data_IF_608356401476
#
_entry.id   IF_608356401476
#
_cell.length_a   1.000
_cell.length_b   1.000
_cell.length_c   1.000
_cell.angle_alpha   90.00
_cell.angle_beta   90.00
_cell.angle_gamma   90.00
#
_symmetry.space_group_name_H-M   'P 1'
#
loop_
_entity.id
_entity.type
_entity.pdbx_description
1 polymer ?
#
# COMPACT_ATOMS: atom_id res chain seq x y z
N UNK A 1 -13.01 -12.10 8.09
CA UNK A 1 -12.41 -12.87 8.47
C UNK A 1 -12.36 -13.40 10.23
N UNK A 2 -12.51 -12.82 11.24
CA UNK A 2 -12.72 -13.09 12.41
C UNK A 2 -13.67 -14.30 12.77
N UNK A 3 -14.99 -14.58 11.98
CA UNK A 3 -15.70 -15.56 12.12
C UNK A 3 -15.48 -16.76 11.58
N UNK A 4 -14.71 -16.67 10.47
CA UNK A 4 -14.23 -17.38 9.66
C UNK A 4 -12.95 -18.06 10.39
N UNK A 5 -11.87 -17.64 11.31
CA UNK A 5 -10.42 -18.00 12.18
C UNK A 5 -11.33 -18.69 13.20
N UNK A 6 -12.40 -18.54 14.06
CA UNK A 6 -13.05 -18.92 15.23
C UNK A 6 -13.67 -20.51 14.77
N UNK A 7 -13.55 -20.83 13.43
CA UNK A 7 -14.00 -22.26 13.02
C UNK A 7 -13.22 -23.33 12.67
N UNK A 8 -11.78 -22.44 13.08
CA UNK A 8 -10.60 -23.71 13.12
C UNK A 8 -10.12 -23.74 14.38
N UNK A 9 -9.75 -24.86 14.75
CA UNK A 9 -9.06 -25.38 16.09
C UNK A 9 -7.40 -24.51 16.06
N UNK A 10 -7.52 -24.73 17.43
CA UNK A 10 -6.08 -23.88 17.98
C UNK A 10 -4.83 -24.57 16.85
N UNK A 11 -3.86 -23.80 17.29
CA UNK A 11 -2.43 -24.55 16.62
C UNK A 11 -2.67 -24.62 14.96
N UNK A 12 -3.76 -24.59 14.49
CA UNK A 12 -3.48 -25.20 13.08
C UNK A 12 -3.02 -25.00 11.86
N UNK A 13 -2.29 -23.72 11.83
CA UNK A 13 -1.92 -22.98 10.44
C UNK A 13 -0.42 -23.28 10.64
N UNK A 14 0.59 -23.61 10.16
CA UNK A 14 1.89 -23.53 9.90
C UNK A 14 2.36 -22.69 10.23
N UNK A 15 1.72 -21.50 9.27
CA UNK A 15 2.21 -19.80 8.84
C UNK A 15 1.33 -19.03 8.37
N UNK A 16 0.89 -17.83 8.57
CA UNK A 16 0.13 -17.06 7.76
C UNK A 16 0.57 -16.13 7.23
N UNK A 17 0.15 -15.36 5.79
CA UNK A 17 0.68 -14.55 4.86
C UNK A 17 -0.68 -13.72 4.53
N UNK A 18 -0.62 -12.64 5.10
CA UNK A 18 -1.62 -11.47 4.70
C UNK A 18 -1.77 -10.06 4.33
N UNK A 19 -2.39 -9.90 3.54
CA UNK A 19 -2.77 -7.78 3.26
C UNK A 19 -3.76 -7.67 3.71
N UNK A 20 -3.96 -6.95 4.63
CA UNK A 20 -5.00 -6.27 5.54
C UNK A 20 -5.26 -4.94 4.17
N UNK A 21 -6.17 -4.25 4.58
CA UNK A 21 -6.57 -2.77 4.15
C UNK A 21 -5.58 -2.00 5.05
N UNK A 22 -5.29 -1.20 4.42
CA UNK A 22 -4.20 -0.10 4.76
C UNK A 22 -4.53 0.55 5.95
N UNK A 23 -5.38 0.93 6.03
CA UNK A 23 -6.39 2.03 6.84
C UNK A 23 -6.25 3.33 6.37
N UNK A 24 -5.58 3.71 4.83
CA UNK A 24 -5.25 5.02 4.25
C UNK A 24 -6.62 5.95 3.91
N UNK A 25 -7.99 5.33 3.74
CA UNK A 25 -8.81 5.70 3.40
C UNK A 25 -9.00 6.07 2.16
N UNK A 26 -8.03 4.92 1.35
CA UNK A 26 -8.14 5.37 -0.01
C UNK A 26 -9.56 5.65 -0.76
N UNK A 27 -9.39 6.76 -1.54
CA UNK A 27 -10.14 6.92 -2.70
C UNK A 27 -11.69 7.30 -1.70
N UNK A 28 -11.59 7.49 -0.31
CA UNK A 28 -12.87 7.63 0.68
C UNK A 28 -13.31 6.22 0.36
N UNK A 29 -13.05 5.08 -0.12
CA UNK A 29 -13.52 3.54 -0.05
C UNK A 29 -13.37 3.39 2.05
N UNK A 30 -14.75 2.90 2.08
CA UNK A 30 -15.22 2.70 3.33
C UNK A 30 -14.24 1.56 3.48
N UNK A 31 -13.82 0.50 2.61
CA UNK A 31 -13.30 -1.01 2.87
C UNK A 31 -11.82 -0.56 3.67
N UNK A 32 -11.13 0.40 3.09
CA UNK A 32 -10.06 1.17 3.85
C UNK A 32 -9.72 2.11 4.77
N UNK A 33 -10.82 1.97 5.46
CA UNK A 33 -10.96 2.72 6.77
C UNK A 33 -11.98 1.85 8.03
N UNK A 34 -11.52 0.73 8.13
CA UNK A 34 -12.49 -0.33 9.23
C UNK A 34 -11.64 -0.27 10.48
N UNK A 35 -10.72 -0.77 10.34
CA UNK A 35 -9.43 -0.54 11.45
C UNK A 35 -9.52 -1.68 11.86
N UNK A 36 -9.62 -2.26 10.25
CA UNK A 36 -9.72 -4.24 10.86
C UNK A 36 -7.60 -4.32 11.45
N UNK A 37 -7.42 -3.43 10.76
CA UNK A 37 -5.36 -4.04 10.49
C UNK A 37 -5.36 -3.81 12.15
N UNK A 38 -5.86 -2.86 13.00
CA UNK A 38 -5.50 -2.35 14.37
C UNK A 38 -6.63 -3.03 15.25
N UNK A 39 -7.22 -4.10 15.17
CA UNK A 39 -8.08 -5.00 15.63
C UNK A 39 -6.94 -6.30 16.59
N UNK A 40 -7.08 -5.90 17.53
CA UNK A 40 -6.55 -6.90 18.91
C UNK A 40 -6.77 -7.97 18.90
N UNK A 41 -8.29 -7.99 18.94
CA UNK A 41 -8.97 -9.34 19.11
C UNK A 41 -9.02 -10.35 17.40
N UNK A 42 -8.63 -9.55 16.35
CA UNK A 42 -8.69 -10.54 15.05
C UNK A 42 -7.32 -10.37 15.51
N UNK A 43 -6.05 -9.98 15.49
CA UNK A 43 -5.24 -10.62 16.43
C UNK A 43 -4.46 -11.54 16.80
N UNK A 44 -5.50 -11.95 18.03
CA UNK A 44 -5.71 -13.02 19.40
C UNK A 44 -5.96 -13.97 17.92
N UNK A 45 -7.32 -13.93 17.66
CA UNK A 45 -7.35 -15.29 16.56
C UNK A 45 -6.53 -15.82 15.61
N UNK A 46 -5.88 -14.79 14.70
CA UNK A 46 -4.69 -15.20 14.31
C UNK A 46 -3.81 -15.17 14.89
N UNK A 47 -3.19 -15.42 16.20
CA UNK A 47 -2.40 -15.89 17.12
C UNK A 47 -3.05 -17.75 17.47
N UNK A 48 -3.86 -17.66 18.02
CA UNK A 48 -4.64 -19.00 18.06
C UNK A 48 -4.75 -19.82 17.34
N UNK A 49 -4.75 -19.90 15.96
CA UNK A 49 -4.95 -20.52 15.22
C UNK A 49 -3.77 -20.79 14.39
N UNK A 50 -2.39 -19.91 14.75
CA UNK A 50 -0.95 -20.56 14.71
C UNK A 50 -0.22 -21.66 15.29
N UNK A 51 0.32 -21.77 15.00
CA UNK A 51 0.83 -22.98 15.98
C UNK A 51 2.10 -22.79 16.45
N UNK A 52 2.67 -23.09 17.91
CA UNK A 52 3.76 -22.33 18.38
C UNK A 52 5.16 -22.07 17.78
N UNK A 53 5.64 -20.86 17.88
CA UNK A 53 6.59 -20.79 16.59
C UNK A 53 7.04 -20.49 15.42
N UNK A 54 5.31 -20.61 14.67
CA UNK A 54 5.11 -20.36 13.42
C UNK A 54 4.71 -18.99 13.30
N UNK A 55 5.38 -18.87 11.86
CA UNK A 55 5.37 -16.57 11.51
C UNK A 55 4.23 -16.38 10.51
N UNK A 56 3.78 -15.01 11.03
CA UNK A 56 3.28 -14.22 10.70
C UNK A 56 3.94 -13.01 9.57
N UNK A 57 3.17 -12.65 8.32
CA UNK A 57 3.55 -12.05 7.42
C UNK A 57 2.35 -11.21 7.25
N UNK A 58 2.34 -9.94 8.02
CA UNK A 58 1.24 -8.95 7.34
C UNK A 58 2.01 -7.79 6.28
N UNK A 59 1.42 -7.45 5.51
CA UNK A 59 1.71 -6.27 4.54
C UNK A 59 0.83 -5.13 5.46
N UNK A 60 1.75 -3.94 5.03
CA UNK A 60 1.23 -2.52 5.31
C UNK A 60 1.29 -1.62 4.65
N UNK A 61 0.72 -0.42 4.71
CA UNK A 61 1.32 0.65 4.17
C UNK A 61 2.08 1.75 4.92
N UNK A 62 3.74 2.36 4.48
CA UNK A 62 4.12 2.96 5.35
C UNK A 62 3.85 4.10 5.92
N UNK A 63 2.88 5.08 6.49
CA UNK A 63 2.14 5.58 6.92
C UNK A 63 1.01 5.02 8.44
N UNK A 64 1.30 3.51 8.08
CA UNK A 64 0.30 2.75 9.10
C UNK A 64 0.58 1.97 9.29
N UNK A 65 1.60 1.12 8.79
CA UNK A 65 1.97 -0.58 9.00
C UNK A 65 2.80 -0.25 11.15
N UNK A 66 3.47 0.98 11.37
CA UNK A 66 3.39 0.82 12.89
C UNK A 66 2.37 0.80 13.43
N UNK A 67 0.92 1.34 13.77
CA UNK A 67 -0.30 0.57 14.18
C UNK A 67 -0.53 -0.81 14.43
N UNK A 68 -0.55 -1.39 13.03
CA UNK A 68 -0.73 -2.62 12.68
C UNK A 68 0.58 -3.07 13.64
N UNK A 69 2.26 -3.01 13.41
CA UNK A 69 2.73 -3.60 14.55
C UNK A 69 2.77 -3.64 16.09
N UNK A 70 2.16 -2.43 16.19
CA UNK A 70 1.75 -2.54 17.93
C UNK A 70 0.24 -3.40 18.01
N UNK A 71 -0.62 -3.41 17.35
CA UNK A 71 -1.74 -4.53 17.50
C UNK A 71 -1.55 -5.67 17.44
N UNK A 72 -0.38 -6.40 16.32
CA UNK A 72 0.28 -7.62 16.47
C UNK A 72 0.97 -8.00 17.39
N UNK A 73 1.94 -7.02 18.10
CA UNK A 73 2.45 -7.44 19.66
C UNK A 73 1.54 -7.42 20.30
N UNK A 74 0.58 -6.30 20.96
CA UNK A 74 -0.44 -6.26 22.01
C UNK A 74 -1.21 -7.86 21.73
N UNK A 75 -1.42 -8.38 20.84
CA UNK A 75 -2.49 -9.48 20.97
C UNK A 75 -1.19 -10.83 21.24
N UNK A 76 0.11 -10.53 21.24
CA UNK A 76 0.78 -11.43 22.17
C UNK A 76 1.83 -12.16 20.78
N UNK A 77 2.12 -11.41 20.35
CA UNK A 77 3.01 -12.10 19.26
C UNK A 77 4.82 -11.14 19.17
N UNK A 78 5.76 -12.15 19.21
CA UNK A 78 6.79 -11.80 19.31
C UNK A 78 7.16 -10.83 17.68
N UNK A 79 7.51 -9.65 17.81
CA UNK A 79 7.91 -8.73 15.95
C UNK A 79 9.50 -8.93 16.43
N UNK A 80 9.69 -9.72 15.05
CA UNK A 80 11.37 -10.55 14.80
C UNK A 80 11.69 -9.33 13.23
N UNK A 81 11.06 -8.97 12.62
CA UNK A 81 11.38 -7.97 11.70
C UNK A 81 10.76 -7.39 10.86
N UNK A 82 11.29 -6.85 10.28
CA UNK A 82 10.76 -5.87 9.41
C UNK A 82 10.45 -6.13 7.51
N UNK A 83 10.17 -6.70 6.79
CA UNK A 83 10.99 -6.60 5.38
C UNK A 83 9.54 -5.82 4.32
N UNK A 84 11.20 -5.64 3.25
CA UNK A 84 10.64 -4.37 2.36
C UNK A 84 10.38 -5.21 1.22
N UNK A 85 9.01 -5.37 0.82
CA UNK A 85 8.45 -5.55 -0.58
C UNK A 85 9.21 -4.16 -1.43
N UNK A 86 10.12 -4.06 -2.15
CA UNK A 86 10.58 -3.00 -2.90
C UNK A 86 9.79 -3.14 -4.44
N UNK A 87 9.28 -1.31 -4.69
CA UNK A 87 9.43 -1.12 -6.30
C UNK A 87 9.55 0.10 -6.59
N UNK A 88 9.74 0.26 -8.12
CA UNK A 88 10.07 1.61 -8.64
C UNK A 88 9.44 2.19 -9.09
N UNK A 89 7.58 1.38 -9.12
CA UNK A 89 6.32 2.17 -9.95
C UNK A 89 5.40 2.61 -8.87
N UNK A 90 5.70 2.96 -7.73
CA UNK A 90 4.55 3.28 -6.72
C UNK A 90 3.87 4.59 -7.54
N UNK A 91 2.33 4.35 -6.48
CA UNK A 91 1.18 5.40 -7.15
C UNK A 91 1.76 7.01 -6.60
N UNK A 92 1.75 7.98 -7.01
CA UNK A 92 2.58 9.48 -7.27
C UNK A 92 1.27 9.82 -6.25
N UNK A 93 1.19 9.94 -4.84
CA UNK A 93 0.45 10.95 -4.25
C UNK A 93 0.54 12.31 -3.48
N UNK A 94 1.69 13.10 -4.33
CA UNK A 94 2.39 14.30 -4.09
C UNK A 94 1.45 15.01 -5.05
N UNK A 95 0.88 16.27 -4.43
CA UNK A 95 0.35 17.30 -5.47
C UNK A 95 1.92 18.43 -5.57
N UNK A 96 2.06 19.41 -6.70
CA UNK A 96 2.50 19.54 -7.07
C UNK A 96 2.46 20.99 -6.53
N UNK A 97 2.95 22.01 -6.06
CA UNK A 97 2.63 23.05 -5.25
C UNK A 97 2.32 24.18 -5.74
N UNK A 98 3.86 24.33 -6.72
CA UNK A 98 3.67 25.46 -7.47
C UNK A 98 2.56 25.42 -8.79
N UNK A 99 2.06 24.16 -9.58
CA UNK A 99 0.70 24.23 -10.05
C UNK A 99 -0.27 24.94 -9.45
N UNK A 100 -0.45 23.99 -8.07
CA UNK A 100 -1.42 24.35 -7.51
C UNK A 100 -1.71 25.94 -7.00
N UNK A 101 -0.59 26.58 -7.09
CA UNK A 101 -0.55 28.14 -6.57
C UNK A 101 -1.07 28.74 -7.88
N UNK A 102 -0.79 28.39 -9.14
CA UNK A 102 -0.73 29.21 -10.11
C UNK A 102 -2.47 29.02 -10.71
N UNK A 103 -2.71 27.57 -10.19
CA UNK A 103 -4.40 27.31 -10.21
C UNK A 103 -5.34 27.89 -9.27
N UNK A 104 -5.11 27.99 -8.27
CA UNK A 104 -5.38 29.27 -7.18
C UNK A 104 -5.58 30.53 -7.69
N UNK A 105 -4.43 31.09 -8.20
CA UNK A 105 -4.28 32.54 -8.58
C UNK A 105 -5.12 32.35 -9.63
N UNK A 106 -5.53 31.71 -10.49
CA UNK A 106 -6.53 31.55 -12.01
C UNK A 106 -5.32 31.87 -12.72
N UNK A 107 -3.75 32.21 -12.51
CA UNK A 107 -2.78 32.16 -13.84
C UNK A 107 -2.75 31.21 -14.67
N UNK A 108 -2.75 31.27 -16.09
CA UNK A 108 -2.25 30.14 -16.89
C UNK A 108 -0.97 30.17 -17.21
N UNK A 109 -0.22 28.53 -17.02
CA UNK A 109 1.15 28.14 -17.07
C UNK A 109 1.34 28.04 -18.42
N UNK A 110 2.54 28.86 -19.03
CA UNK A 110 3.13 28.62 -20.37
C UNK A 110 3.60 26.88 -20.58
N UNK A 111 3.33 26.36 -21.48
CA UNK A 111 3.74 24.84 -22.01
C UNK A 111 5.04 25.11 -22.89
N UNK A 112 5.91 24.88 -22.25
CA UNK A 112 7.61 24.74 -22.14
C UNK A 112 8.10 23.67 -23.21
N UNK A 113 7.22 22.60 -23.13
CA UNK A 113 7.92 20.92 -23.53
C UNK A 113 7.00 19.92 -22.72
N UNK A 114 7.14 18.48 -23.22
CA UNK A 114 6.83 17.36 -23.19
C UNK A 114 7.40 16.29 -22.41
N UNK A 115 6.89 16.06 -21.54
CA UNK A 115 7.27 15.09 -20.57
C UNK A 115 7.86 13.51 -21.87
N UNK A 116 8.49 13.38 -22.11
CA UNK A 116 8.95 12.17 -23.26
C UNK A 116 9.04 10.44 -22.27
N UNK A 117 9.20 10.90 -21.28
CA UNK A 117 9.24 9.75 -20.05
C UNK A 117 7.79 9.48 -19.46
N UNK A 118 6.99 10.40 -19.36
CA UNK A 118 5.91 9.99 -19.83
C UNK A 118 4.42 9.71 -20.67
N UNK A 119 5.19 10.20 -21.62
CA UNK A 119 4.66 9.39 -22.74
C UNK A 119 5.09 8.19 -23.51
N UNK A 120 6.24 7.99 -22.45
CA UNK A 120 7.42 5.97 -23.62
C UNK A 120 6.09 5.27 -21.72
N UNK A 121 5.69 6.04 -20.90
CA UNK A 121 5.32 4.92 -20.19
C UNK A 121 3.64 4.57 -20.36
N UNK A 122 3.15 5.77 -21.09
CA UNK A 122 1.94 6.09 -21.56
C UNK A 122 1.63 6.01 -22.82
N UNK A 123 2.09 5.35 -23.02
CA UNK A 123 2.01 5.58 -25.06
C UNK A 123 0.02 5.70 -25.55
N UNK A 124 -0.33 5.49 -24.78
CA UNK A 124 -2.06 5.52 -25.15
C UNK A 124 -2.45 6.99 -24.35
N UNK A 125 -1.71 8.18 -23.99
CA UNK A 125 -1.67 9.03 -23.59
C UNK A 125 -1.37 10.46 -24.11
N UNK A 126 -1.84 10.00 -25.77
CA UNK A 126 -0.96 11.17 -26.31
C UNK A 126 -1.56 12.36 -26.48
N UNK A 127 -2.39 13.01 -25.31
CA UNK A 127 -3.49 14.13 -25.42
C UNK A 127 -4.64 13.24 -25.82
N UNK A 128 -4.39 12.42 -26.31
CA UNK A 128 -5.76 11.30 -27.15
C UNK A 128 -5.98 9.80 -26.18
N UNK A 129 -6.27 10.24 -24.80
CA UNK A 129 -6.77 9.15 -24.19
C UNK A 129 -7.99 8.32 -24.70
N UNK A 130 -7.37 7.01 -25.66
CA UNK A 130 -8.70 6.15 -25.99
C UNK A 130 -8.79 5.41 -24.75
N UNK A 131 -9.31 5.38 -23.69
CA UNK A 131 -10.29 4.78 -23.18
C UNK A 131 -11.26 4.80 -24.16
N UNK A 132 -11.55 3.35 -24.86
CA UNK A 132 -12.51 3.68 -25.91
C UNK A 132 -13.93 3.38 -25.22
N UNK A 133 -14.32 4.87 -25.34
CA UNK A 133 -15.68 5.25 -25.02
C UNK A 133 -16.83 5.12 -25.90
N UNK A 134 -18.21 4.97 -25.79
CA UNK A 134 -19.18 4.88 -26.46
C UNK A 134 -18.94 6.38 -26.91
N UNK A 135 -20.08 6.62 -28.19
CA UNK A 135 -20.39 7.91 -28.41
C UNK A 135 -21.31 8.59 -27.31
N UNK A 136 -21.70 8.70 -26.58
CA UNK A 136 -22.24 9.34 -25.18
C UNK A 136 -21.56 9.52 -24.07
N UNK A 137 -20.31 9.00 -24.03
CA UNK A 137 -19.06 9.15 -23.22
C UNK A 137 -18.84 8.06 -22.22
N UNK A 138 -19.52 7.38 -22.06
CA UNK A 138 -19.55 5.91 -21.47
C UNK A 138 -18.38 5.13 -21.69
N UNK A 139 -17.88 4.20 -20.79
CA UNK A 139 -16.79 3.38 -21.37
C UNK A 139 -17.38 2.19 -21.58
N UNK A 140 -16.54 0.83 -22.23
CA UNK A 140 -17.42 0.05 -23.29
C UNK A 140 -18.10 -0.98 -21.76
N UNK A 141 -17.76 -0.85 -20.14
CA UNK A 141 -17.98 -1.02 -19.42
C UNK A 141 -19.19 -0.59 -18.83
N UNK A 142 -19.83 -0.18 -19.34
CA UNK A 142 -21.05 1.09 -18.98
C UNK A 142 -20.35 1.94 -17.71
N UNK A 143 -19.11 2.42 -17.60
CA UNK A 143 -19.08 3.34 -16.53
C UNK A 143 -19.00 4.93 -16.77
N UNK A 144 -19.46 6.01 -16.72
CA UNK A 144 -18.83 6.82 -16.54
C UNK A 144 -17.61 7.35 -16.50
N UNK A 145 -16.96 7.76 -17.35
CA UNK A 145 -15.59 8.07 -17.34
C UNK A 145 -15.69 9.40 -15.89
N UNK A 146 -15.25 9.84 -14.83
CA UNK A 146 -15.18 10.51 -14.27
C UNK A 146 -13.77 11.82 -14.51
N UNK A 147 -12.89 10.99 -15.24
CA UNK A 147 -11.79 11.98 -15.63
C UNK A 147 -12.52 12.79 -17.07
N UNK A 148 -12.51 14.18 -16.65
CA UNK A 148 -12.29 15.52 -17.57
C UNK A 148 -11.09 15.20 -18.28
N UNK A 149 -10.63 15.16 -19.33
CA UNK A 149 -9.17 14.74 -20.11
C UNK A 149 -8.54 16.50 -19.59
N UNK A 150 -7.57 16.03 -19.28
CA UNK A 150 -5.79 17.17 -18.88
C UNK A 150 -6.26 17.87 -19.88
N UNK A 151 -6.08 18.70 -20.69
CA UNK A 151 -5.61 19.09 -22.11
C UNK A 151 -3.83 18.97 -22.10
N UNK A 152 -3.48 18.82 -20.80
CA UNK A 152 -1.76 19.21 -20.63
C UNK A 152 -1.43 17.66 -19.89
N UNK A 153 -2.10 16.63 -20.28
CA UNK A 153 -1.30 15.16 -19.44
C UNK A 153 -0.12 15.16 -20.53
N UNK A 154 1.11 15.01 -19.63
CA UNK A 154 2.70 15.07 -20.13
C UNK A 154 3.24 16.03 -21.09
N UNK A 155 2.47 17.66 -20.84
CA UNK A 155 3.01 18.39 -20.64
C UNK A 155 4.08 19.25 -19.50
N UNK A 156 5.58 19.81 -19.98
CA UNK A 156 5.97 20.68 -18.91
C UNK A 156 6.09 21.70 -19.07
N UNK A 157 5.04 22.34 -18.06
CA UNK A 157 4.71 24.19 -17.88
C UNK A 157 5.49 24.73 -17.05
N UNK A 158 6.11 26.11 -17.79
CA UNK A 158 6.49 27.12 -16.36
C UNK A 158 6.13 27.68 -15.47
N UNK A 159 6.23 27.97 -13.86
CA UNK A 159 5.48 28.83 -13.17
C UNK A 159 5.05 29.99 -14.23
N UNK A 160 3.89 30.42 -14.09
CA UNK A 160 3.02 31.86 -14.32
C UNK A 160 3.10 32.90 -13.40
N UNK A 161 3.47 32.58 -12.11
CA UNK A 161 3.39 33.92 -11.01
C UNK A 161 4.71 33.46 -10.19
N UNK A 162 5.27 34.86 -9.45
CA UNK A 162 6.27 34.52 -8.62
C UNK A 162 6.25 33.92 -7.20
N UNK A 163 5.16 33.61 -6.85
CA UNK A 163 4.80 32.86 -5.98
C UNK A 163 4.63 31.41 -6.21
N UNK A 164 4.31 30.92 -7.87
CA UNK A 164 4.75 29.70 -8.13
C UNK A 164 5.89 29.18 -8.66
N UNK A 165 6.90 30.15 -8.91
CA UNK A 165 8.46 29.86 -9.02
C UNK A 165 9.33 29.58 -7.87
N UNK A 166 8.95 30.44 -6.50
CA UNK A 166 9.16 30.02 -5.55
C UNK A 166 8.95 28.68 -4.86
N UNK A 167 7.82 27.87 -5.01
CA UNK A 167 7.71 26.53 -4.76
C UNK A 167 7.91 25.42 -5.83
N UNK A 168 8.26 25.94 -6.93
CA UNK A 168 8.59 24.64 -8.10
C UNK A 168 9.71 23.92 -7.71
N UNK A 169 9.59 22.56 -8.13
CA UNK A 169 10.03 21.27 -7.44
C UNK A 169 9.30 20.64 -6.29
N UNK A 170 8.26 21.78 -5.32
CA UNK A 170 8.07 21.71 -3.80
C UNK A 170 7.14 20.55 -4.24
N UNK A 171 6.61 19.69 -3.61
CA UNK A 171 5.58 18.52 -3.33
C UNK A 171 4.76 18.15 -2.13
N UNK A 172 3.65 17.70 -2.23
CA UNK A 172 3.39 17.18 -0.83
C UNK A 172 3.43 16.25 0.15
N UNK A 173 4.43 15.02 -0.89
CA UNK A 173 4.42 14.06 -0.59
C UNK A 173 5.27 13.19 -1.18
N UNK A 174 6.13 12.49 -0.48
CA UNK A 174 7.38 11.42 -1.43
C UNK A 174 6.47 9.90 -1.89
N UNK A 175 7.08 9.75 -3.27
CA UNK A 175 5.99 8.94 -4.12
C UNK A 175 7.02 7.23 -3.33
N UNK A 176 5.53 6.77 -2.97
CA UNK A 176 5.96 5.05 -2.24
C UNK A 176 7.00 4.62 -3.27
N UNK A 177 8.24 3.47 -2.26
CA UNK A 177 8.83 2.51 -2.95
C UNK A 177 8.93 1.43 -2.00
N UNK A 178 8.01 1.32 -1.28
CA UNK A 178 8.33 -0.15 -0.69
C UNK A 178 6.78 0.13 0.11
N UNK A 179 6.53 -1.49 0.34
CA UNK A 179 5.58 -2.15 1.49
C UNK A 179 6.07 -2.68 2.41
N UNK A 180 6.45 -1.99 3.50
CA UNK A 180 7.04 -2.75 4.84
C UNK A 180 5.60 -4.09 5.55
N UNK A 181 6.62 -5.07 5.62
CA UNK A 181 5.73 -6.26 6.14
C UNK A 181 6.17 -6.75 7.55
N UNK A 182 5.31 -6.96 8.05
CA UNK A 182 5.88 -7.04 9.70
C UNK A 182 6.07 -8.81 9.53
N UNK A 183 7.45 -9.05 10.02
CA UNK A 183 7.61 -10.61 10.09
C UNK A 183 7.28 -10.09 11.61
N UNK A 184 6.54 -11.15 12.25
CA UNK A 184 6.11 -11.47 13.83
C UNK A 184 6.44 -13.26 13.55
N UNK A 185 5.96 -13.89 15.22
CA UNK A 185 6.08 -15.44 15.31
C UNK A 185 5.07 -15.36 16.64
N UNK A 186 4.50 -16.50 16.54
CA UNK A 186 4.42 -16.96 17.62
C UNK A 186 5.00 -17.16 18.78
N UNK A 187 4.93 -16.76 20.27
CA UNK A 187 5.94 -17.22 21.11
C UNK A 187 5.99 -19.33 21.09
N UNK A 188 6.71 -19.36 21.83
CA UNK A 188 7.29 -21.10 21.30
C UNK A 188 6.48 -21.49 22.57
N UNK A 189 6.60 -22.58 22.70
CA UNK A 189 5.53 -23.50 23.37
C UNK A 189 6.49 -24.45 24.30
N UNK A 190 8.06 -24.33 23.74
CA UNK A 190 8.79 -25.12 24.56
C UNK A 190 10.03 -24.14 24.78
N UNK A 191 11.18 -25.31 25.37
CA UNK A 191 12.26 -23.94 25.91
C UNK A 191 12.98 -23.75 24.56
N UNK A 192 13.31 -24.35 23.52
CA UNK A 192 14.12 -24.26 23.15
C UNK A 192 13.51 -24.13 21.73
N UNK A 193 14.47 -23.87 20.15
CA UNK A 193 13.55 -23.73 18.99
C UNK A 193 13.35 -24.84 18.21
N UNK A 194 14.52 -25.63 19.00
CA UNK A 194 14.87 -27.38 18.36
C UNK A 194 13.74 -28.18 18.80
N UNK A 195 13.35 -27.96 20.36
CA UNK A 195 12.25 -28.82 20.70
C UNK A 195 10.92 -28.44 20.19
N UNK A 196 10.55 -27.18 19.48
CA UNK A 196 9.72 -26.67 19.16
C UNK A 196 9.55 -26.96 17.96
N UNK A 197 10.33 -27.45 16.99
CA UNK A 197 10.57 -27.68 15.48
C UNK A 197 10.31 -29.11 15.75
N UNK A 198 10.76 -30.14 16.28
CA UNK A 198 10.75 -31.41 16.65
C UNK A 198 8.80 -31.85 17.12
N UNK A 199 8.58 -30.75 18.16
CA UNK A 199 7.23 -30.88 18.90
C UNK A 199 5.88 -30.83 17.62
N UNK A 200 6.18 -29.38 16.84
CA UNK A 200 5.20 -28.58 16.06
C UNK A 200 5.30 -28.42 14.60
N UNK A 201 6.89 -28.90 14.30
CA UNK A 201 7.42 -28.24 12.62
C UNK A 201 7.45 -26.89 12.26
N UNK A 202 7.44 -25.79 13.39
CA UNK A 202 7.30 -24.68 13.11
C UNK A 202 8.36 -24.22 14.06
N UNK A 203 9.08 -22.50 14.22
CA UNK A 203 9.94 -22.27 14.61
C UNK A 203 11.50 -21.87 13.84
N UNK A 204 11.68 -22.26 12.68
CA UNK A 204 12.38 -21.90 11.66
C UNK A 204 12.05 -21.16 10.72
N UNK A 205 13.72 -20.74 10.25
CA UNK A 205 12.46 -19.94 8.80
C UNK A 205 13.86 -20.51 7.26
N UNK A 206 13.25 -21.25 6.68
CA UNK A 206 14.32 -21.44 5.48
C UNK A 206 15.07 -20.70 5.00
N UNK A 207 15.69 -20.18 5.23
CA UNK A 207 16.68 -19.06 4.71
C UNK A 207 17.03 -19.46 3.17
N UNK A 208 18.22 -20.66 3.19
CA UNK A 208 18.26 -21.32 2.04
C UNK A 208 17.22 -21.44 0.85
N UNK A 209 16.34 -21.62 1.12
CA UNK A 209 14.81 -21.63 -0.25
C UNK A 209 14.63 -20.41 -0.63
N UNK A 210 15.19 -19.17 0.58
CA UNK A 210 14.66 -17.48 0.17
C UNK A 210 15.41 -17.08 -0.29
N UNK A 211 16.72 -17.35 -0.67
CA UNK A 211 17.86 -17.00 -1.52
C UNK A 211 17.11 -17.14 -3.36
#
# INVERSE_FOLDING_TARGET
CLEVLKQYPDSYFDSIVTDPPYELGFMGKKWDSTGIAYNIELWQEVLRVLKPGGHLLAFGGTRTYHRMACAIEDAGFEIRDCIQWLYSMGFPKSHDISKAIDKKLGAEREVIGVDEVFLRRNPNNTGVGRIATKSDGTTLDGRKTPYKKSEHAGSITAPATPEAQEWEGWGTALKPANEPIVLARKPLSEKTIADNVLKWGTGGINIDGCR
#
